data_IF_210831929740
#
_entry.id   IF_210831929740
#
_cell.length_a   1.000
_cell.length_b   1.000
_cell.length_c   1.000
_cell.angle_alpha   90.00
_cell.angle_beta   90.00
_cell.angle_gamma   90.00
#
_symmetry.space_group_name_H-M   'P 1'
#
loop_
_entity.id
_entity.type
_entity.pdbx_description
1 polymer ?
#
# COMPACT_ATOMS: atom_id res chain seq x y z
N UNK A 1 -14.63 -6.65 -10.63
CA UNK A 1 -13.48 -6.50 -10.02
C UNK A 1 -14.26 -7.22 -8.55
N UNK A 2 -12.87 -8.14 -7.98
CA UNK A 2 -13.25 -8.54 -6.31
C UNK A 2 -13.19 -8.14 -5.22
N UNK A 3 -13.69 -7.61 -4.31
CA UNK A 3 -12.87 -6.64 -3.34
C UNK A 3 -11.83 -7.50 -2.28
N UNK A 4 -10.74 -7.34 -2.76
CA UNK A 4 -9.65 -8.26 -1.98
C UNK A 4 -9.35 -8.19 -0.27
N UNK A 5 -9.40 -6.72 -0.60
CA UNK A 5 -8.76 -6.56 1.26
C UNK A 5 -7.51 -7.26 1.52
N UNK A 6 -7.60 -7.75 2.56
CA UNK A 6 -6.78 -8.53 3.54
C UNK A 6 -6.21 -10.25 2.73
N UNK A 7 -7.00 -10.32 1.54
CA UNK A 7 -6.74 -11.78 0.58
C UNK A 7 -5.42 -11.49 0.35
N UNK A 8 -4.42 -12.39 0.07
CA UNK A 8 -3.27 -12.38 0.04
C UNK A 8 -3.16 -11.89 -1.59
N UNK A 9 -3.82 -12.68 -3.00
CA UNK A 9 -3.71 -12.18 -3.97
C UNK A 9 -2.32 -12.76 -4.48
N UNK A 10 -1.99 -12.48 -6.19
CA UNK A 10 -1.26 -12.38 -6.75
C UNK A 10 -1.31 -11.53 -7.80
N UNK A 11 0.28 -10.77 -8.55
CA UNK A 11 -0.19 -10.40 -9.46
C UNK A 11 -0.41 -11.17 -10.93
N UNK A 12 -0.41 -10.08 -11.86
CA UNK A 12 -1.07 -10.53 -13.18
C UNK A 12 0.01 -9.87 -14.08
N UNK A 13 -0.09 -10.59 -15.06
CA UNK A 13 0.76 -10.71 -16.25
C UNK A 13 1.30 -9.12 -16.27
N UNK A 14 0.10 -8.27 -16.88
CA UNK A 14 0.35 -7.18 -16.67
C UNK A 14 0.83 -5.98 -15.30
N UNK A 15 0.53 -6.79 -13.96
CA UNK A 15 1.06 -5.91 -13.00
C UNK A 15 2.41 -6.39 -12.68
N UNK A 16 2.94 -7.64 -13.11
CA UNK A 16 4.34 -7.75 -13.11
C UNK A 16 4.83 -6.90 -14.15
N UNK A 17 4.78 -6.67 -15.57
CA UNK A 17 5.15 -5.62 -16.56
C UNK A 17 5.06 -3.97 -15.59
N UNK A 18 4.31 -3.90 -14.78
CA UNK A 18 3.81 -2.48 -14.26
C UNK A 18 4.77 -2.41 -13.55
N UNK A 19 4.87 -3.47 -12.48
CA UNK A 19 6.26 -3.63 -11.73
C UNK A 19 7.84 -3.19 -12.18
N UNK A 20 7.86 -3.95 -13.14
CA UNK A 20 9.12 -4.27 -14.08
C UNK A 20 9.57 -2.60 -14.25
N UNK A 21 8.63 -1.33 -14.90
CA UNK A 21 8.53 -0.63 -15.53
C UNK A 21 8.84 0.17 -14.97
N UNK A 22 8.20 0.31 -13.27
CA UNK A 22 8.65 1.09 -12.41
C UNK A 22 9.98 0.81 -11.70
N UNK A 23 10.63 -0.16 -11.45
CA UNK A 23 11.96 -0.81 -11.62
C UNK A 23 12.72 -0.13 -12.38
N UNK A 24 12.44 -0.02 -13.60
CA UNK A 24 13.64 0.44 -14.55
C UNK A 24 13.35 2.57 -14.26
N UNK A 25 11.98 3.14 -13.97
CA UNK A 25 11.80 4.47 -13.46
C UNK A 25 12.60 4.97 -12.87
N UNK A 26 12.67 4.11 -11.85
CA UNK A 26 13.70 4.69 -10.18
C UNK A 26 14.69 4.21 -10.37
N UNK A 27 15.42 3.55 -11.55
CA UNK A 27 16.78 3.79 -11.47
C UNK A 27 17.61 4.93 -11.82
N UNK A 28 18.74 4.79 -10.77
CA UNK A 28 19.59 6.37 -10.61
C UNK A 28 18.78 7.05 -9.08
N UNK A 29 17.46 6.79 -8.67
CA UNK A 29 16.79 7.41 -7.44
C UNK A 29 17.56 6.95 -6.21
N UNK A 30 17.96 7.70 -5.35
CA UNK A 30 18.37 7.54 -4.15
C UNK A 30 16.92 6.53 -3.32
N UNK A 31 17.61 5.07 -2.64
CA UNK A 31 16.73 4.66 -2.26
C UNK A 31 17.72 3.80 -0.59
N UNK A 32 17.35 4.42 0.38
CA UNK A 32 18.14 3.50 1.34
C UNK A 32 17.17 2.38 2.18
N UNK A 33 16.07 2.08 1.83
CA UNK A 33 15.68 1.21 2.43
C UNK A 33 14.12 0.65 1.69
N UNK A 34 13.65 -0.38 1.73
CA UNK A 34 12.44 -1.20 1.13
C UNK A 34 11.51 -1.30 2.33
N UNK A 35 10.38 -1.12 2.48
CA UNK A 35 9.18 -1.61 2.89
C UNK A 35 7.97 -2.25 2.51
N UNK A 36 7.57 -3.20 2.37
CA UNK A 36 5.91 -3.49 1.89
C UNK A 36 5.42 -4.23 2.82
N UNK A 37 3.74 -4.14 2.70
CA UNK A 37 2.48 -4.92 2.87
C UNK A 37 3.49 -6.47 2.83
N UNK A 38 2.80 -7.41 3.74
CA UNK A 38 2.66 -8.95 3.73
C UNK A 38 1.93 -9.65 2.78
N UNK A 39 0.95 -8.67 2.37
CA UNK A 39 0.37 -9.55 1.01
C UNK A 39 1.15 -9.18 -0.36
N UNK A 40 0.96 -10.58 -0.38
CA UNK A 40 1.80 -10.86 -1.89
C UNK A 40 1.84 -10.27 -3.09
N UNK A 41 0.83 -9.91 -3.60
CA UNK A 41 0.72 -8.67 -4.34
C UNK A 41 1.75 -7.49 -4.05
N UNK A 42 1.64 -7.27 -2.94
CA UNK A 42 2.45 -5.97 -2.66
C UNK A 42 3.79 -6.24 -2.52
N UNK A 43 4.04 -7.71 -1.76
CA UNK A 43 5.46 -8.02 -1.44
C UNK A 43 5.96 -8.08 -2.89
N UNK A 44 5.21 -8.66 -3.59
CA UNK A 44 6.20 -9.79 -4.99
C UNK A 44 6.21 -8.38 -5.95
N UNK A 45 5.74 -6.72 -5.44
CA UNK A 45 5.49 -5.41 -6.35
C UNK A 45 7.33 -4.99 -6.23
N UNK A 46 6.85 -5.00 -4.64
CA UNK A 46 8.16 -4.69 -3.82
C UNK A 46 9.72 -5.29 -3.96
N UNK A 47 9.69 -6.45 -4.47
CA UNK A 47 10.94 -7.70 -4.32
C UNK A 47 10.83 -7.13 -6.15
N UNK A 48 10.46 -7.25 -7.08
CA UNK A 48 10.67 -7.12 -8.67
C UNK A 48 11.76 -5.52 -8.71
N UNK A 49 11.07 -4.70 -7.82
CA UNK A 49 11.67 -3.24 -7.80
C UNK A 49 12.85 -3.76 -7.09
N UNK A 50 13.18 -3.89 -5.45
CA UNK A 50 14.30 -4.40 -4.83
C UNK A 50 15.56 -5.00 -5.52
N UNK A 51 15.01 -6.16 -6.47
CA UNK A 51 15.73 -7.11 -7.28
C UNK A 51 16.81 -6.34 -7.81
N UNK A 52 16.12 -5.84 -8.78
CA UNK A 52 17.25 -4.50 -9.02
C UNK A 52 18.51 -3.79 -9.00
N UNK A 53 17.99 -3.61 -7.54
CA UNK A 53 19.31 -3.18 -6.21
C UNK A 53 19.74 -3.63 -5.67
N UNK A 54 19.19 -5.31 -5.69
CA UNK A 54 20.02 -6.15 -4.98
C UNK A 54 19.81 -6.07 -3.27
N UNK A 55 18.81 -5.51 -2.57
CA UNK A 55 18.42 -5.17 -1.59
C UNK A 55 16.92 -5.42 -1.09
N UNK A 56 16.93 -6.04 0.12
CA UNK A 56 16.11 -7.03 0.68
C UNK A 56 14.89 -6.10 1.23
N UNK A 57 13.76 -6.61 1.00
CA UNK A 57 12.12 -5.73 1.30
C UNK A 57 12.23 -6.29 2.75
N UNK A 58 12.31 -5.17 4.08
CA UNK A 58 11.14 -5.82 4.94
C UNK A 58 9.41 -5.56 4.67
N UNK A 59 9.50 -6.74 5.79
CA UNK A 59 7.40 -6.88 5.57
C UNK A 59 6.82 -6.21 7.00
N UNK A 60 6.00 -5.47 6.45
CA UNK A 60 5.01 -5.41 8.08
C UNK A 60 3.35 -5.47 7.17
N UNK A 61 2.71 -5.73 8.57
CA UNK A 61 1.23 -6.02 8.36
C UNK A 61 0.46 -4.42 8.43
N UNK A 62 1.28 -3.25 8.61
CA UNK A 62 0.58 -1.51 8.84
C UNK A 62 0.07 -1.07 7.61
N UNK A 63 1.12 -2.10 6.16
CA UNK A 63 0.41 -1.99 5.21
C UNK A 63 -0.36 -2.28 4.41
N UNK A 64 -0.81 -3.41 5.29
CA UNK A 64 -2.33 -4.22 4.46
C UNK A 64 -2.96 -3.10 3.88
N UNK A 65 -4.18 -3.70 3.22
CA UNK A 65 -4.77 -2.81 2.49
C UNK A 65 -6.19 -2.99 3.51
N UNK A 66 -7.08 -1.95 3.31
CA UNK A 66 -8.22 -2.18 4.21
C UNK A 66 -8.80 -3.03 4.59
N UNK A 67 -9.40 -3.85 5.83
CA UNK A 67 -9.79 -4.87 6.41
C UNK A 67 -11.33 -4.49 5.74
N UNK A 68 -11.90 -5.40 4.88
CA UNK A 68 -13.34 -5.13 4.34
C UNK A 68 -14.38 -6.34 5.03
N UNK A 69 -14.00 -7.16 5.89
CA UNK A 69 -14.42 -7.44 6.91
C UNK A 69 -15.19 -8.95 5.66
N UNK A 70 -16.47 -9.20 6.02
CA UNK A 70 -17.31 -10.22 5.12
C UNK A 70 -17.18 -9.47 3.60
N UNK A 71 -16.93 -8.40 3.33
CA UNK A 71 -17.10 -7.56 1.90
C UNK A 71 -15.66 -8.52 1.21
N UNK A 72 -14.96 -9.42 1.75
CA UNK A 72 -13.72 -9.21 1.74
C UNK A 72 -13.77 -10.91 0.43
N UNK A 73 -13.07 -11.12 -0.79
CA UNK A 73 -13.83 -11.82 -1.97
C UNK A 73 -14.54 -11.59 -2.31
N UNK A 74 -15.89 -10.90 -2.23
CA UNK A 74 -16.55 -10.69 -2.77
C UNK A 74 -16.79 -9.93 -4.00
N UNK A 75 -17.64 -9.93 -5.39
CA UNK A 75 -17.81 -9.53 -6.63
C UNK A 75 -18.44 -8.00 -5.84
N UNK A 76 -17.37 -6.97 -6.37
CA UNK A 76 -17.89 -5.32 -6.17
C UNK A 76 -19.40 -5.17 -6.55
N UNK A 77 -19.39 -5.71 -7.61
CA UNK A 77 -20.93 -4.76 -8.16
C UNK A 77 -22.19 -5.22 -7.54
N UNK A 78 -22.11 -6.73 -6.69
CA UNK A 78 -23.18 -7.14 -5.79
C UNK A 78 -23.32 -6.34 -4.67
N UNK A 79 -22.77 -5.59 -4.18
CA UNK A 79 -21.87 -5.20 -2.94
C UNK A 79 -22.74 -3.62 -2.58
N UNK A 80 -23.73 -3.33 -4.04
CA UNK A 80 -24.09 -1.87 -4.04
C UNK A 80 -25.32 -1.62 -3.04
N UNK A 81 -25.72 -2.82 -3.24
CA UNK A 81 -27.03 -2.18 -2.28
C UNK A 81 -26.93 -3.11 -0.97
N UNK A 82 -25.81 -3.57 -0.30
CA UNK A 82 -25.79 -4.74 0.93
C UNK A 82 -25.58 -3.93 1.63
N UNK A 83 -26.14 -3.87 3.20
CA UNK A 83 -26.00 -3.25 4.07
C UNK A 83 -23.65 -3.72 4.40
N UNK A 84 -23.52 -2.24 5.10
CA UNK A 84 -22.03 -2.78 5.97
C UNK A 84 -21.71 -3.84 6.97
N UNK A 85 -21.14 -4.70 6.49
CA UNK A 85 -20.65 -5.46 7.97
C UNK A 85 -19.97 -4.72 8.73
N UNK A 86 -20.43 -4.91 10.05
CA UNK A 86 -19.61 -4.44 11.22
C UNK A 86 -18.43 -4.88 11.39
N UNK A 87 -17.87 -5.83 10.83
CA UNK A 87 -16.42 -6.06 10.92
C UNK A 87 -15.61 -5.38 9.75
N UNK A 88 -16.15 -4.63 8.95
CA UNK A 88 -15.10 -3.92 7.99
C UNK A 88 -14.26 -2.37 8.86
N UNK A 89 -13.19 -2.70 8.92
CA UNK A 89 -12.36 -1.49 9.50
C UNK A 89 -12.71 -0.22 9.14
N UNK A 90 -12.89 0.59 10.09
CA UNK A 90 -13.20 1.88 10.07
C UNK A 90 -12.33 2.89 9.60
N UNK A 91 -12.62 4.18 8.82
CA UNK A 91 -11.76 5.00 8.19
C UNK A 91 -10.69 5.30 9.53
N UNK A 92 -11.10 5.87 11.07
CA UNK A 92 -10.23 6.02 11.86
C UNK A 92 -9.24 5.26 12.26
N UNK A 93 -10.03 4.04 12.13
CA UNK A 93 -8.83 2.88 12.30
C UNK A 93 -7.65 2.87 11.50
N UNK A 94 -7.92 2.53 9.96
CA UNK A 94 -7.44 3.39 9.28
C UNK A 94 -5.87 3.98 9.06
N UNK A 95 -6.40 5.06 9.56
CA UNK A 95 -6.11 6.37 9.27
C UNK A 95 -4.60 6.34 11.11
N UNK A 96 -5.36 5.75 12.24
CA UNK A 96 -4.42 5.52 13.05
C UNK A 96 -3.63 4.08 12.98
N UNK A 97 -3.54 3.35 12.08
CA UNK A 97 -2.82 2.16 11.17
C UNK A 97 -1.81 3.24 10.34
N UNK A 98 -2.39 3.84 9.75
CA UNK A 98 -1.22 5.04 8.77
C UNK A 98 -0.21 6.09 9.48
N UNK A 99 -0.96 6.26 10.55
CA UNK A 99 -0.18 7.27 11.63
C UNK A 99 1.31 5.92 12.13
N UNK A 100 0.73 4.88 13.07
CA UNK A 100 1.74 3.95 13.14
C UNK A 100 2.65 3.44 12.38
N UNK A 101 2.22 3.71 11.20
CA UNK A 101 3.46 3.68 10.18
C UNK A 101 4.33 4.35 9.57
N UNK A 102 4.06 5.63 9.84
CA UNK A 102 4.62 7.08 10.03
C UNK A 102 5.44 6.80 10.73
N UNK A 103 4.91 6.13 12.28
CA UNK A 103 5.87 6.31 13.33
C UNK A 103 6.46 4.92 13.54
N UNK A 104 6.41 3.77 12.65
CA UNK A 104 7.79 3.10 12.72
C UNK A 104 8.76 3.48 11.52
N UNK A 105 8.34 4.15 10.26
CA UNK A 105 9.36 4.53 9.34
C UNK A 105 10.12 5.58 10.08
N UNK A 106 9.57 6.84 10.74
CA UNK A 106 10.45 7.77 11.70
C UNK A 106 11.29 7.06 12.44
N UNK A 107 11.26 5.95 13.47
CA UNK A 107 12.08 5.18 14.61
C UNK A 107 13.04 3.97 13.56
N UNK A 108 12.67 3.36 12.57
CA UNK A 108 13.74 2.26 12.33
C UNK A 108 14.48 3.06 11.13
N UNK A 109 13.90 4.20 10.54
CA UNK A 109 14.32 4.66 9.20
C UNK A 109 14.62 5.97 9.42
N UNK A 110 15.23 6.43 10.70
CA UNK A 110 15.56 8.15 10.70
C UNK A 110 16.37 8.56 9.60
N UNK A 111 16.00 9.91 9.14
CA UNK A 111 16.57 10.16 7.82
C UNK A 111 16.84 9.89 6.46
N UNK A 112 16.29 8.60 6.27
CA UNK A 112 16.46 7.62 5.33
C UNK A 112 15.21 7.83 4.35
N UNK A 113 15.49 7.49 2.94
CA UNK A 113 14.66 7.82 1.68
C UNK A 113 13.74 5.72 2.10
N UNK A 114 12.80 5.73 1.99
CA UNK A 114 12.33 4.37 2.04
C UNK A 114 10.90 4.56 1.11
N UNK A 115 11.35 3.65 0.19
CA UNK A 115 10.06 2.77 -0.99
C UNK A 115 9.40 2.28 0.25
N UNK A 116 8.05 2.23 0.33
CA UNK A 116 7.02 1.66 0.89
C UNK A 116 6.10 1.32 -0.11
N UNK A 117 5.44 0.13 -0.41
CA UNK A 117 4.83 -0.60 -1.15
C UNK A 117 3.50 -1.29 -0.43
N UNK A 118 2.25 -0.20 -0.60
CA UNK A 118 1.04 -0.74 0.55
C UNK A 118 0.07 -1.14 -1.02
N UNK A 119 -1.10 -0.50 -0.55
CA UNK A 119 -2.57 -0.58 -1.27
C UNK A 119 -3.55 0.61 -1.70
N UNK A 120 -4.11 0.74 -2.48
CA UNK A 120 -4.56 2.09 -2.49
C UNK A 120 -5.32 2.71 -1.51
N UNK A 121 -5.98 2.42 -0.75
CA UNK A 121 -6.85 2.91 0.60
C UNK A 121 -6.07 3.31 1.86
N UNK A 122 -5.02 1.93 2.04
CA UNK A 122 -4.09 2.49 3.13
C UNK A 122 -3.03 3.49 2.50
N UNK A 123 -2.35 3.45 1.02
CA UNK A 123 -1.45 4.44 0.95
C UNK A 123 -2.24 5.91 0.67
N UNK A 124 -3.86 6.20 0.49
CA UNK A 124 -4.39 7.04 0.58
C UNK A 124 -4.55 7.77 2.05
N UNK A 125 -4.79 7.21 2.86
CA UNK A 125 -4.79 7.12 4.60
C UNK A 125 -3.23 7.99 5.30
N UNK A 126 -2.26 7.01 4.31
CA UNK A 126 -0.71 7.35 5.03
C UNK A 126 -0.74 8.85 4.30
N UNK A 127 -1.11 9.45 2.77
CA UNK A 127 -1.03 10.59 2.69
C UNK A 127 -1.90 11.31 2.89
N UNK A 128 -3.12 11.35 3.72
CA UNK A 128 -4.26 11.92 4.51
C UNK A 128 -3.45 12.16 6.16
N UNK A 129 -2.89 11.57 6.51
CA UNK A 129 -2.45 11.40 8.11
C UNK A 129 -0.71 12.41 7.32
N UNK A 130 0.01 11.67 6.51
CA UNK A 130 0.80 12.94 6.53
C UNK A 130 1.04 14.48 6.14
N UNK A 131 -0.33 14.77 5.34
CA UNK A 131 -0.54 16.10 5.22
C UNK A 131 -1.60 16.93 5.74
N UNK A 132 -1.78 16.35 7.21
CA UNK A 132 -3.15 16.84 7.56
C UNK A 132 -4.13 17.11 6.88
N UNK A 133 -4.38 16.20 6.01
CA UNK A 133 -5.96 16.10 5.06
C UNK A 133 -6.57 15.28 5.18
N UNK A 134 -8.02 15.26 5.17
CA UNK A 134 -9.12 14.35 5.37
C UNK A 134 -9.27 13.10 4.12
N UNK A 135 -8.88 12.03 4.47
CA UNK A 135 -8.80 11.02 3.01
C UNK A 135 -9.44 11.41 1.73
N UNK A 136 -10.69 11.79 1.65
CA UNK A 136 -11.56 12.12 0.41
C UNK A 136 -10.97 13.19 -0.16
N UNK A 137 -9.87 14.39 -0.09
CA UNK A 137 -9.26 14.87 -0.04
C UNK A 137 -8.22 14.36 -0.99
N UNK A 138 -7.39 13.49 -0.90
CA UNK A 138 -6.77 12.62 -1.59
C UNK A 138 -7.09 11.76 -3.31
N UNK A 139 -6.59 12.05 -4.18
CA UNK A 139 -6.88 11.74 -5.47
C UNK A 139 -6.09 9.78 -5.26
N UNK A 140 -7.18 9.40 -6.08
CA UNK A 140 -6.98 7.93 -6.41
C UNK A 140 -5.39 7.77 -6.55
N UNK A 141 -4.81 6.08 -6.05
CA UNK A 141 -3.90 6.32 -7.12
C UNK A 141 -3.80 5.28 -7.96
N UNK A 142 -3.07 4.78 -8.99
CA UNK A 142 -2.56 4.11 -10.47
C UNK A 142 -1.99 3.03 -9.66
N UNK A 143 -2.24 1.83 -10.95
CA UNK A 143 -1.23 0.77 -9.98
C UNK A 143 0.19 1.26 -10.53
N UNK A 144 0.84 0.81 -9.92
CA UNK A 144 2.55 1.27 -9.70
C UNK A 144 2.77 2.49 -9.89
N UNK A 145 1.59 3.24 -9.20
CA UNK A 145 2.00 4.80 -9.03
C UNK A 145 2.80 5.11 -7.71
N UNK A 146 3.55 6.02 -8.06
CA UNK A 146 4.44 6.46 -7.12
C UNK A 146 4.45 7.70 -6.35
N UNK A 147 4.54 8.08 -5.43
CA UNK A 147 4.14 9.28 -4.99
C UNK A 147 5.44 9.59 -3.47
N UNK A 148 5.97 10.48 -3.18
CA UNK A 148 6.87 11.48 -2.48
C UNK A 148 6.22 11.80 -1.39
N UNK A 149 6.73 11.87 -0.27
CA UNK A 149 5.93 12.16 1.07
C UNK A 149 6.90 12.80 2.01
N UNK A 150 7.30 13.74 2.40
CA UNK A 150 8.01 14.46 3.19
C UNK A 150 7.58 14.29 4.96
N UNK A 151 8.12 14.10 5.91
CA UNK A 151 7.46 14.14 6.83
C UNK A 151 8.52 13.77 8.21
#
# INVERSE_FOLDING_TARGET
MIMQGQTQGRLSREGERQARQLAERLDGTHIDAFVSSDLRRAFDTAAIIAGRRRMAVAVTPLLRERDWGDFTGRYIPDLKDEPWPENVETADSLCERARRFIGYIKREYPGKCVLAVGHGIINKAVQAVCHGRPMSGIARMDNAEVRVLVF
#
